data_IF_254369637170
#
_entry.id   IF_254369637170
#
_cell.length_a   1.000
_cell.length_b   1.000
_cell.length_c   1.000
_cell.angle_alpha   90.00
_cell.angle_beta   90.00
_cell.angle_gamma   90.00
#
_symmetry.space_group_name_H-M   'P 1'
#
loop_
_entity.id
_entity.type
_entity.pdbx_description
1 polymer ?
#
# COMPACT_ATOMS: atom_id res chain seq x y z
N UNK A 1 8.25 2.69 -3.87
CA UNK A 1 9.85 2.57 -4.61
C UNK A 1 9.56 4.12 -5.63
N UNK A 2 10.78 4.65 -5.66
CA UNK A 2 11.20 5.94 -6.78
C UNK A 2 10.41 5.77 -8.15
N UNK A 3 10.44 6.92 -8.98
CA UNK A 3 10.75 6.94 -10.43
C UNK A 3 11.25 6.26 -11.51
N UNK A 4 12.58 5.83 -10.52
CA UNK A 4 13.50 5.13 -11.40
C UNK A 4 13.29 3.50 -11.67
N UNK A 5 12.09 2.94 -10.59
CA UNK A 5 11.51 1.82 -11.14
C UNK A 5 10.19 1.90 -12.22
N UNK A 6 10.09 2.75 -12.23
CA UNK A 6 8.61 3.08 -13.09
C UNK A 6 9.59 3.29 -14.56
N UNK A 7 10.54 3.84 -14.72
CA UNK A 7 11.37 4.20 -15.87
C UNK A 7 12.21 2.56 -15.93
N UNK A 8 12.53 1.59 -15.04
CA UNK A 8 13.03 0.66 -15.95
C UNK A 8 12.19 -0.37 -16.16
N UNK A 9 11.08 -0.46 -16.07
CA UNK A 9 9.93 -1.16 -16.04
C UNK A 9 9.16 -0.93 -17.49
N UNK A 10 9.15 0.51 -17.40
CA UNK A 10 8.75 1.36 -18.92
C UNK A 10 10.01 0.70 -20.13
N UNK A 11 11.54 0.87 -19.92
CA UNK A 11 12.10 0.26 -20.70
C UNK A 11 12.51 -0.63 -21.15
N UNK A 12 12.33 -1.64 -20.12
CA UNK A 12 11.55 -3.40 -20.15
C UNK A 12 10.67 -3.62 -21.19
N UNK A 13 9.56 -2.95 -21.40
CA UNK A 13 8.72 -2.93 -21.94
C UNK A 13 8.58 -2.82 -22.97
N UNK A 14 9.55 -1.84 -23.73
CA UNK A 14 9.81 -1.66 -25.40
C UNK A 14 11.04 -2.62 -26.05
N UNK A 15 11.71 -3.47 -24.93
CA UNK A 15 12.63 -4.18 -25.60
C UNK A 15 12.12 -5.76 -25.27
N UNK A 16 11.67 -6.11 -24.36
CA UNK A 16 11.45 -7.22 -23.80
C UNK A 16 10.22 -7.64 -22.86
N UNK A 17 9.20 -7.41 -23.00
CA UNK A 17 7.99 -7.80 -22.41
C UNK A 17 7.98 -8.83 -21.30
N UNK A 18 8.61 -9.72 -21.69
CA UNK A 18 8.70 -11.15 -19.89
C UNK A 18 9.21 -10.55 -19.04
N UNK A 19 10.96 -9.24 -19.55
CA UNK A 19 11.14 -8.67 -18.20
C UNK A 19 10.59 -7.46 -17.72
N UNK A 20 9.81 -6.88 -18.31
CA UNK A 20 8.96 -5.99 -17.92
C UNK A 20 7.83 -6.27 -16.88
N UNK A 21 7.08 -7.72 -17.36
CA UNK A 21 6.25 -8.60 -16.10
C UNK A 21 7.14 -9.08 -15.38
N UNK A 22 8.21 -9.57 -15.02
CA UNK A 22 9.12 -10.21 -14.17
C UNK A 22 9.29 -8.52 -12.89
N UNK A 23 10.15 -7.25 -13.82
CA UNK A 23 10.50 -6.27 -12.68
C UNK A 23 8.81 -5.41 -12.28
N UNK A 24 7.49 -5.75 -13.13
CA UNK A 24 6.38 -5.67 -12.32
C UNK A 24 5.98 -6.54 -10.65
N UNK A 25 6.38 -7.74 -11.26
CA UNK A 25 6.43 -8.52 -10.22
C UNK A 25 7.39 -8.59 -8.90
N UNK A 26 8.68 -8.26 -9.10
CA UNK A 26 9.77 -8.15 -8.16
C UNK A 26 9.06 -6.99 -6.92
N UNK A 27 9.14 -5.30 -8.05
CA UNK A 27 8.87 -4.60 -7.85
C UNK A 27 7.07 -4.70 -6.36
N UNK A 28 6.32 -5.15 -6.79
CA UNK A 28 5.17 -5.38 -6.29
C UNK A 28 5.21 -5.81 -5.07
N UNK A 29 6.34 -7.48 -4.80
CA UNK A 29 6.92 -7.96 -3.65
C UNK A 29 7.83 -7.01 -2.97
N UNK A 30 8.84 -6.13 -3.52
CA UNK A 30 8.93 -5.26 -2.36
C UNK A 30 8.80 -3.88 -2.11
N UNK A 31 7.74 -3.68 -2.49
CA UNK A 31 6.73 -2.43 -2.13
C UNK A 31 5.93 -2.49 -0.79
N UNK A 32 5.61 -4.41 -0.56
CA UNK A 32 4.83 -4.75 0.47
C UNK A 32 5.81 -5.30 1.27
N UNK A 33 7.10 -5.91 1.27
CA UNK A 33 7.74 -5.88 2.01
C UNK A 33 8.14 -4.67 2.84
N UNK A 34 8.42 -3.76 2.19
CA UNK A 34 8.97 -2.57 2.22
C UNK A 34 7.66 -1.88 3.42
N UNK A 35 6.33 -1.59 3.22
CA UNK A 35 5.47 -1.74 3.97
C UNK A 35 5.43 -2.26 5.03
N UNK A 36 4.90 -3.74 5.39
CA UNK A 36 5.40 -4.66 6.02
C UNK A 36 6.48 -3.98 7.03
N UNK A 37 7.61 -3.66 7.24
CA UNK A 37 8.91 -3.12 7.49
C UNK A 37 8.51 -2.14 8.26
N UNK A 38 7.78 -1.10 7.45
CA UNK A 38 7.43 0.31 8.11
C UNK A 38 6.29 0.20 8.88
N UNK A 39 5.32 -1.18 8.94
CA UNK A 39 4.11 -1.14 10.08
C UNK A 39 4.77 -2.00 11.16
N UNK A 40 5.71 -2.69 10.82
CA UNK A 40 6.19 -3.56 12.23
C UNK A 40 6.50 -1.89 13.09
N UNK A 41 7.71 -1.27 12.34
CA UNK A 41 7.89 -0.46 13.30
C UNK A 41 7.17 0.47 14.15
N UNK A 42 6.40 1.02 13.28
CA UNK A 42 5.09 1.72 13.74
C UNK A 42 4.10 1.07 14.84
N UNK A 43 4.06 -0.59 14.94
CA UNK A 43 3.62 -1.19 16.04
C UNK A 43 4.10 -1.48 16.86
N UNK A 44 5.71 -1.30 16.84
CA UNK A 44 6.34 -0.64 18.32
C UNK A 44 6.45 0.34 19.09
N UNK A 45 6.30 1.35 18.22
CA UNK A 45 6.03 2.94 18.67
C UNK A 45 4.99 2.83 19.15
N UNK A 46 3.40 2.59 18.52
CA UNK A 46 2.21 2.76 19.63
C UNK A 46 2.38 1.83 20.32
N UNK A 47 2.99 0.38 20.34
CA UNK A 47 3.25 -0.35 21.74
C UNK A 47 3.64 0.62 23.16
N UNK A 48 4.66 1.35 22.46
CA UNK A 48 5.75 2.41 23.68
C UNK A 48 4.43 3.12 24.62
N UNK A 49 3.73 3.18 23.63
CA UNK A 49 2.78 4.30 23.96
C UNK A 49 1.22 3.98 24.65
N UNK A 50 1.49 2.09 25.05
CA UNK A 50 0.21 1.65 25.55
C UNK A 50 -0.72 1.03 24.34
N UNK A 51 -0.42 1.47 23.20
CA UNK A 51 -1.58 1.26 22.00
C UNK A 51 -1.54 0.20 20.70
N UNK A 52 -2.40 -0.28 20.26
CA UNK A 52 -2.68 -1.08 19.36
C UNK A 52 -2.63 -0.77 17.99
N UNK A 53 -1.71 -1.11 17.08
CA UNK A 53 -2.30 -0.68 15.44
C UNK A 53 -3.35 -1.63 14.89
N UNK A 54 -4.45 -0.56 14.32
CA UNK A 54 -5.33 -1.74 13.76
C UNK A 54 -4.20 -2.01 12.03
N UNK A 55 -4.91 -3.08 11.36
CA UNK A 55 -4.48 -3.91 9.97
C UNK A 55 -4.84 -2.39 9.50
N UNK A 56 -3.29 -1.99 8.54
CA UNK A 56 -3.28 -0.99 7.39
C UNK A 56 -4.31 -1.15 6.29
N UNK A 57 -5.35 0.32 5.91
CA UNK A 57 -6.10 0.52 5.17
C UNK A 57 -5.87 1.34 4.13
N UNK A 58 -5.90 1.38 2.91
CA UNK A 58 -5.53 1.50 1.56
C UNK A 58 -6.70 2.55 0.71
N UNK A 59 -7.13 4.06 0.24
CA UNK A 59 -8.01 4.32 -0.39
C UNK A 59 -8.35 2.89 -1.74
N UNK A 60 -9.81 2.92 -2.16
CA UNK A 60 -10.10 2.00 -3.17
C UNK A 60 -10.83 0.84 -2.38
N UNK A 61 -10.27 -0.06 -0.77
CA UNK A 61 -10.58 -0.58 -0.60
C UNK A 61 -11.63 -0.54 0.17
N UNK A 62 -12.55 -1.46 0.48
CA UNK A 62 -14.17 -1.74 1.52
C UNK A 62 -14.93 -0.44 0.96
N UNK A 63 -15.28 0.18 1.51
CA UNK A 63 -15.99 1.48 1.73
C UNK A 63 -15.20 2.90 1.78
N UNK A 64 -13.36 3.07 2.27
CA UNK A 64 -12.57 3.72 1.96
C UNK A 64 -12.67 3.87 0.01
N UNK A 65 -13.43 5.65 -0.35
CA UNK A 65 -13.47 5.41 -1.24
C UNK A 65 -11.82 6.03 -2.07
N UNK A 66 -11.60 5.55 -3.28
CA UNK A 66 -10.39 5.70 -4.12
C UNK A 66 -9.77 7.22 -3.77
N UNK A 67 -10.99 8.48 -4.26
CA UNK A 67 -10.54 9.97 -4.12
C UNK A 67 -10.49 10.35 -3.16
N UNK A 68 -10.28 9.17 -1.77
CA UNK A 68 -9.52 9.90 -0.37
C UNK A 68 -8.07 9.81 -0.78
N UNK A 69 -7.39 9.53 -1.82
CA UNK A 69 -6.46 9.09 -1.88
C UNK A 69 -5.53 10.80 -1.96
N UNK A 70 -6.45 11.77 -2.91
CA UNK A 70 -5.73 12.99 -3.05
C UNK A 70 -5.59 13.52 -1.58
N UNK A 71 -6.79 13.53 -0.39
CA UNK A 71 -7.21 13.68 0.31
C UNK A 71 -4.97 13.59 1.29
N UNK A 72 -5.06 12.25 1.12
CA UNK A 72 -4.22 11.45 1.94
C UNK A 72 -2.85 12.03 1.56
N UNK A 73 -2.78 12.71 0.58
CA UNK A 73 -1.53 12.96 -0.19
C UNK A 73 -1.48 14.20 -0.12
N UNK A 74 -2.44 15.42 -0.48
CA UNK A 74 -1.96 16.20 0.32
C UNK A 74 -1.76 17.06 2.12
N UNK A 75 -2.51 16.20 2.71
CA UNK A 75 -2.47 16.11 4.12
C UNK A 75 -1.35 16.11 4.42
N UNK A 76 -0.27 15.38 3.98
CA UNK A 76 0.73 14.35 3.94
C UNK A 76 1.99 15.50 3.24
N UNK A 77 1.76 16.02 2.25
CA UNK A 77 2.26 17.02 1.34
C UNK A 77 3.30 16.05 0.72
N UNK A 78 2.82 14.80 -0.15
CA UNK A 78 3.38 13.79 -0.27
C UNK A 78 4.88 14.41 -1.83
N UNK A 79 3.86 15.62 -2.56
CA UNK A 79 4.71 16.28 -3.83
C UNK A 79 6.31 16.34 -3.25
N UNK A 80 6.04 17.30 -2.08
CA UNK A 80 6.99 18.27 -1.65
C UNK A 80 8.28 17.26 -1.03
N UNK A 81 7.44 15.94 -0.02
CA UNK A 81 8.51 15.45 0.96
C UNK A 81 9.39 14.51 0.03
N UNK A 82 8.46 13.81 -1.13
CA UNK A 82 8.73 12.15 -1.16
C UNK A 82 8.81 12.46 -2.70
N UNK A 83 8.20 13.42 -3.51
CA UNK A 83 7.96 13.55 -4.66
C UNK A 83 6.54 12.43 -5.32
N UNK A 84 5.96 12.16 -4.49
CA UNK A 84 4.90 11.23 -4.64
C UNK A 84 3.80 12.48 -5.35
N UNK A 85 2.90 12.02 -6.32
CA UNK A 85 1.65 12.62 -6.56
C UNK A 85 0.32 12.00 -7.06
N UNK A 86 -0.63 12.21 -7.40
CA UNK A 86 -1.58 11.58 -7.55
C UNK A 86 -2.26 11.95 -9.24
N UNK A 87 -3.02 11.09 -9.72
CA UNK A 87 -3.09 11.30 -11.13
C UNK A 87 -4.67 12.16 -10.77
N UNK A 88 -5.49 12.71 -11.57
CA UNK A 88 -6.73 12.55 -11.88
C UNK A 88 -7.72 11.71 -11.89
N UNK A 89 -7.15 10.30 -12.21
CA UNK A 89 -8.02 9.09 -12.45
C UNK A 89 -7.43 8.47 -10.92
N UNK A 90 -7.00 9.17 -9.97
CA UNK A 90 -6.79 8.82 -8.78
C UNK A 90 -5.33 7.69 -8.38
N UNK A 91 -4.59 7.41 -9.70
CA UNK A 91 -3.51 6.86 -9.57
C UNK A 91 -2.52 7.61 -8.64
N UNK A 92 -1.24 6.78 -7.99
CA UNK A 92 -0.01 7.29 -7.31
C UNK A 92 1.09 7.33 -8.81
N UNK A 93 1.48 8.52 -8.85
CA UNK A 93 3.06 8.58 -9.08
C UNK A 93 4.26 8.90 -8.68
N UNK A 94 5.08 8.10 -8.42
CA UNK A 94 5.22 6.67 -8.68
C UNK A 94 4.68 5.77 -8.77
N UNK A 95 4.47 4.74 -9.54
CA UNK A 95 3.32 3.75 -9.68
C UNK A 95 3.50 2.75 -8.78
N UNK A 96 4.77 2.23 -8.23
CA UNK A 96 5.10 1.86 -6.96
C UNK A 96 4.89 1.88 -5.89
N UNK A 97 3.77 2.79 -5.43
CA UNK A 97 3.91 3.62 -4.07
C UNK A 97 2.23 2.77 -3.11
N UNK A 98 2.29 3.08 -2.09
CA UNK A 98 0.92 3.04 -1.24
C UNK A 98 1.16 4.12 -0.38
N UNK A 99 -0.42 3.98 -0.50
CA UNK A 99 -0.95 5.14 0.79
C UNK A 99 -1.80 4.18 1.53
N UNK A 100 -2.13 4.53 2.94
CA UNK A 100 -2.65 4.27 3.48
C UNK A 100 -2.84 4.69 5.22
N UNK A 101 -4.19 4.01 5.92
CA UNK A 101 -4.22 4.58 7.40
C UNK A 101 -4.07 3.56 8.18
N UNK A 102 -3.60 4.12 9.95
CA UNK A 102 -3.82 3.13 10.56
C UNK A 102 -4.00 3.37 11.85
N UNK A 103 -5.09 3.16 11.95
CA UNK A 103 -5.90 3.30 13.39
C UNK A 103 -5.23 2.43 14.49
N UNK A 104 -5.74 3.39 15.58
CA UNK A 104 -4.87 2.74 17.01
C UNK A 104 -6.09 2.99 18.15
N UNK A 105 -5.84 1.82 19.05
CA UNK A 105 -6.54 1.66 19.76
C UNK A 105 -6.24 1.15 21.23
N UNK A 106 -6.32 1.88 22.05
CA UNK A 106 -6.14 1.09 23.35
C UNK A 106 -6.72 0.20 23.99
N UNK A 107 -7.48 -0.78 23.27
CA UNK A 107 -7.71 -2.13 23.59
C UNK A 107 -6.87 -3.11 22.47
N UNK A 108 -6.33 -4.27 22.79
CA UNK A 108 -5.83 -5.30 22.05
C UNK A 108 -7.33 -6.22 21.25
N UNK A 109 -6.97 -5.88 19.73
CA UNK A 109 -7.73 -6.45 19.16
C UNK A 109 -7.03 -7.03 17.93
N UNK A 110 -7.27 -8.64 18.06
CA UNK A 110 -7.14 -9.61 16.72
C UNK A 110 -6.53 -9.07 15.45
N UNK A 111 -5.25 -8.67 14.76
CA UNK A 111 -5.17 -7.79 13.55
C UNK A 111 -5.37 -9.15 12.81
N UNK A 112 -6.14 -9.65 12.08
CA UNK A 112 -6.52 -10.21 11.72
C UNK A 112 -5.44 -10.50 10.13
N UNK A 113 -4.29 -11.31 9.70
CA UNK A 113 -3.69 -11.00 9.00
C UNK A 113 -3.84 -12.26 8.19
N UNK A 114 -5.11 -13.12 8.45
CA UNK A 114 -5.98 -14.38 7.88
C UNK A 114 -6.55 -13.73 6.84
N UNK A 115 -6.18 -14.19 5.00
CA UNK A 115 -7.06 -13.49 4.39
C UNK A 115 -8.16 -14.15 4.11
N UNK A 116 -8.04 -14.92 2.84
CA UNK A 116 -9.66 -15.64 2.13
C UNK A 116 -9.76 -16.95 3.43
N UNK A 117 -8.78 -17.64 4.47
CA UNK A 117 -9.02 -18.91 5.30
C UNK A 117 -10.03 -17.99 6.16
N UNK A 118 -9.62 -17.27 6.61
CA UNK A 118 -10.55 -16.19 7.71
C UNK A 118 -12.62 -15.73 7.35
N UNK A 119 -12.10 -15.36 6.12
CA UNK A 119 -13.00 -14.64 5.72
C UNK A 119 -14.56 -15.34 5.23
N UNK A 120 -15.56 -14.67 5.77
CA UNK A 120 -16.76 -15.82 5.75
C UNK A 120 -17.50 -15.47 4.23
N UNK A 121 -16.88 -14.73 3.50
CA UNK A 121 -17.08 -14.57 2.34
C UNK A 121 -17.45 -16.07 1.55
N UNK A 122 -18.41 -16.61 0.79
CA UNK A 122 -18.61 -17.64 -0.18
C UNK A 122 -18.53 -17.95 -1.63
N UNK A 123 -18.66 -16.57 -1.85
CA UNK A 123 -18.87 -16.09 -3.14
C UNK A 123 -17.82 -15.33 -3.75
N UNK A 124 -16.92 -15.09 -3.04
CA UNK A 124 -16.11 -13.98 -3.41
C UNK A 124 -15.06 -14.69 -4.93
N UNK A 125 -14.80 -13.80 -5.76
CA UNK A 125 -14.57 -13.84 -6.93
C UNK A 125 -12.68 -13.91 -6.82
N UNK A 126 -12.60 -13.32 -5.67
CA UNK A 126 -10.96 -13.21 -5.53
C UNK A 126 -10.59 -14.27 -4.31
N UNK A 127 -11.20 -15.23 -3.83
CA UNK A 127 -11.10 -16.12 -3.08
C UNK A 127 -10.09 -17.06 -3.58
N UNK A 128 -8.49 -17.26 -3.02
CA UNK A 128 -7.49 -18.12 -3.00
C UNK A 128 -7.51 -18.96 -2.63
#
# INVERSE_FOLDING_TARGET
LGIGVDRLIARASAVRMSDAVLYQAIAAAMIETYCDTVNDALRQEAARAGLYCRPRFSPGYGDFRLEHQRDLCHLLDTPRKIGLTVTESCLLAPVKSVTAVIGLSSEPQPCHRKGCEECGKTDCAYRR
#
